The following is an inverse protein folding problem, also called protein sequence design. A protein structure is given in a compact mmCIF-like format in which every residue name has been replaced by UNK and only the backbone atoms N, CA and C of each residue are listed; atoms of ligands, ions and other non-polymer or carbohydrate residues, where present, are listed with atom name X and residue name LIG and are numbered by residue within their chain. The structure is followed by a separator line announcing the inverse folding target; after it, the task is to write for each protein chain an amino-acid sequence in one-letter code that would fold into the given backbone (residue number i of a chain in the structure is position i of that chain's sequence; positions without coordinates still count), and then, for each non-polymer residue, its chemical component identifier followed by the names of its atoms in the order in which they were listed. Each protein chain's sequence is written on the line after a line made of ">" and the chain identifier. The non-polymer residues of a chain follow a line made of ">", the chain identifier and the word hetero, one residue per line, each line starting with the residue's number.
data_IF_072553939971
#
_entry.id   IF_072553939971
#
_cell.length_a   1.000
_cell.length_b   1.000
_cell.length_c   1.000
_cell.angle_alpha   90.00
_cell.angle_beta   90.00
_cell.angle_gamma   90.00
#
_symmetry.space_group_name_H-M   'P 1'
#
loop_
_entity.id
_entity.type
_entity.pdbx_description
1 polymer ?
#
# COMPACT_ATOMS: atom_id res chain seq x y z
N UNK A 1 -3.01 -1.02 17.50
CA UNK A 1 -2.46 -1.28 16.29
C UNK A 1 -3.03 -0.17 15.22
N UNK A 2 -3.86 0.00 14.39
CA UNK A 2 -5.47 0.35 13.48
C UNK A 2 -4.87 1.34 13.45
N UNK A 3 -4.51 2.50 14.92
CA UNK A 3 -4.25 3.56 14.91
C UNK A 3 -3.09 4.27 14.21
N UNK A 4 -2.31 3.06 14.40
CA UNK A 4 -0.66 3.62 14.51
C UNK A 4 -0.15 3.17 12.82
N UNK A 5 -1.17 2.11 12.36
CA UNK A 5 -1.20 2.38 10.97
C UNK A 5 -1.25 3.08 10.05
N UNK A 6 -2.57 4.19 10.39
CA UNK A 6 -3.09 5.12 9.77
C UNK A 6 -2.56 6.29 9.96
N UNK A 7 -1.73 6.56 11.18
CA UNK A 7 -0.90 7.55 10.83
C UNK A 7 0.22 7.08 10.81
N UNK A 8 0.88 6.24 10.27
CA UNK A 8 2.44 5.60 9.55
C UNK A 8 1.79 6.21 7.60
N UNK A 9 0.35 5.92 7.70
CA UNK A 9 0.06 6.21 5.57
C UNK A 9 -0.66 7.67 5.70
N UNK A 10 -0.78 8.20 6.66
CA UNK A 10 -1.48 9.51 6.99
C UNK A 10 -0.63 10.21 5.62
N UNK A 11 -1.52 10.76 4.43
CA UNK A 11 -0.86 11.77 3.56
C UNK A 11 0.63 11.19 2.85
N UNK A 12 0.89 9.93 2.45
CA UNK A 12 1.75 8.96 2.20
C UNK A 12 2.76 8.35 3.31
N UNK A 13 3.76 7.89 2.79
CA UNK A 13 4.36 6.64 3.87
C UNK A 13 5.72 8.14 4.45
N UNK A 14 5.04 7.73 5.90
CA UNK A 14 5.79 8.84 6.85
C UNK A 14 6.82 7.81 7.49
N UNK A 15 8.14 8.94 7.05
CA UNK A 15 9.63 8.12 7.06
C UNK A 15 9.90 8.70 8.88
N UNK A 16 11.02 7.13 9.03
CA UNK A 16 11.03 6.76 10.97
C UNK A 16 11.14 8.15 11.35
N UNK A 17 11.88 9.01 10.87
CA UNK A 17 12.42 10.26 11.92
C UNK A 17 11.00 11.00 11.99
N UNK A 18 10.49 11.04 11.19
CA UNK A 18 8.74 11.47 11.34
C UNK A 18 8.18 11.14 12.20
N UNK A 19 7.91 9.85 11.99
CA UNK A 19 7.07 9.07 12.66
C UNK A 19 7.32 8.92 14.49
N UNK A 20 8.31 9.07 14.76
CA UNK A 20 9.24 9.26 15.74
C UNK A 20 8.99 10.58 16.60
N UNK A 21 8.96 11.45 16.00
CA UNK A 21 8.19 12.46 16.29
C UNK A 21 6.95 13.18 16.35
N UNK A 22 5.80 12.47 15.89
CA UNK A 22 4.86 12.44 15.86
C UNK A 22 4.42 11.14 17.12
N UNK A 23 5.01 10.16 16.89
CA UNK A 23 4.62 9.59 18.35
C UNK A 23 4.84 10.07 19.82
N UNK A 24 6.20 10.86 19.45
CA UNK A 24 6.29 11.89 20.70
C UNK A 24 5.39 12.49 21.20
N UNK A 25 4.43 13.53 20.67
CA UNK A 25 3.79 14.79 20.15
C UNK A 25 2.56 14.10 20.51
N UNK A 26 2.14 12.96 19.79
CA UNK A 26 1.04 12.40 20.23
C UNK A 26 0.60 11.55 21.14
N UNK A 27 1.53 11.56 21.66
CA UNK A 27 1.22 10.37 23.14
C UNK A 27 1.89 10.67 24.22
N UNK A 28 2.52 12.10 24.33
CA UNK A 28 3.39 12.86 25.45
C UNK A 28 2.94 13.90 25.64
N UNK A 29 3.14 14.97 26.84
CA UNK A 29 3.16 16.25 26.96
C UNK A 29 4.29 16.28 27.40
N UNK A 30 5.49 17.91 27.73
CA UNK A 30 6.11 17.95 28.77
C UNK A 30 5.20 18.57 30.13
N UNK A 31 5.40 18.00 31.68
CA UNK A 31 5.22 18.68 32.57
C UNK A 31 6.13 19.83 32.74
N UNK A 32 5.24 20.97 33.45
CA UNK A 32 6.13 21.96 33.23
C UNK A 32 6.69 22.15 34.59
N UNK A 33 6.53 21.12 35.85
CA UNK A 33 6.89 21.53 37.18
C UNK A 33 8.24 20.25 37.13
N UNK A 34 8.97 19.10 36.23
CA UNK A 34 9.35 18.22 35.95
C UNK A 34 9.35 18.19 35.10
N UNK A 35 10.64 18.06 34.52
CA UNK A 35 10.76 17.97 32.46
C UNK A 35 10.91 16.87 32.08
N UNK A 36 10.31 15.82 32.73
CA UNK A 36 9.94 14.55 32.51
C UNK A 36 8.33 14.36 31.61
N UNK A 37 8.42 13.89 30.83
CA UNK A 37 7.62 13.38 29.77
C UNK A 37 6.05 12.55 30.81
N UNK A 38 4.77 13.23 30.51
CA UNK A 38 3.44 12.51 31.14
C UNK A 38 2.72 12.14 29.88
N UNK A 39 2.63 10.91 29.88
CA UNK A 39 1.35 10.37 28.59
C UNK A 39 0.33 11.04 28.64
N UNK A 40 -0.44 11.52 27.46
CA UNK A 40 -1.51 12.51 27.20
C UNK A 40 -2.80 11.67 27.94
N UNK A 41 -3.45 12.41 28.27
CA UNK A 41 -4.73 12.42 28.89
C UNK A 41 -5.92 13.29 28.29
N UNK A 42 -7.12 12.83 27.95
CA UNK A 42 -8.52 13.89 28.05
C UNK A 42 -9.30 13.15 28.67
N UNK A 43 -9.76 14.44 29.90
CA UNK A 43 -10.61 14.54 30.96
C UNK A 43 -10.39 13.43 31.48
N UNK A 44 -9.32 13.32 32.25
CA UNK A 44 -8.59 12.26 32.98
C UNK A 44 -8.73 10.87 32.46
N UNK A 45 -8.81 10.73 31.13
CA UNK A 45 -8.75 9.53 30.61
C UNK A 45 -7.27 9.27 29.41
N UNK A 46 -6.45 8.00 29.90
CA UNK A 46 -5.40 8.26 28.99
C UNK A 46 -5.06 7.79 27.90
N UNK A 47 -4.82 9.03 26.83
CA UNK A 47 -5.17 8.52 25.31
C UNK A 47 -3.73 7.23 25.02
N UNK A 48 -4.80 6.01 24.26
CA UNK A 48 -3.99 4.99 23.90
C UNK A 48 -2.66 5.20 22.84
N UNK A 49 -1.69 4.51 23.80
CA UNK A 49 -0.32 5.30 22.61
C UNK A 49 -0.32 4.27 21.69
N UNK A 50 0.91 5.50 20.59
CA UNK A 50 0.76 4.70 19.13
C UNK A 50 1.86 3.33 19.45
N UNK A 51 2.05 2.85 18.73
CA UNK A 51 3.08 1.74 18.46
C UNK A 51 4.35 2.65 18.12
N UNK A 52 5.03 2.33 19.06
CA UNK A 52 6.89 2.42 18.60
C UNK A 52 7.07 1.99 16.99
N UNK A 53 7.91 2.75 16.46
CA UNK A 53 8.28 2.49 15.11
C UNK A 53 9.33 0.85 14.98
N UNK A 54 9.68 0.54 15.64
CA UNK A 54 10.26 -0.43 15.92
C UNK A 54 9.77 -2.01 16.32
N UNK A 55 8.43 -1.64 16.52
CA UNK A 55 7.41 -2.95 17.01
C UNK A 55 6.34 -2.87 15.84
N UNK A 56 6.44 -1.48 15.08
CA UNK A 56 5.05 -1.34 13.72
C UNK A 56 5.71 -1.35 12.63
N UNK A 57 6.90 -1.25 12.24
CA UNK A 57 7.99 -2.13 10.88
C UNK A 57 7.31 -3.83 10.80
N UNK A 58 8.10 -4.32 11.76
CA UNK A 58 7.76 -5.77 12.05
C UNK A 58 6.40 -6.29 11.83
N UNK A 59 5.33 -5.73 12.39
CA UNK A 59 4.15 -6.06 11.81
C UNK A 59 3.99 -5.64 10.68
N UNK A 60 3.85 -4.07 10.02
CA UNK A 60 4.12 -3.92 8.54
C UNK A 60 4.13 -5.08 7.59
N UNK A 61 5.87 -5.30 7.86
CA UNK A 61 6.66 -6.68 7.24
C UNK A 61 5.86 -7.97 7.21
N UNK A 62 5.14 -8.17 8.31
CA UNK A 62 4.87 -9.42 8.52
C UNK A 62 3.29 -9.78 7.71
N UNK A 63 2.85 -7.59 6.90
CA UNK A 63 1.88 -8.57 6.32
C UNK A 63 2.10 -9.25 4.65
N UNK A 64 1.70 -10.44 4.78
CA UNK A 64 1.86 -10.68 3.04
C UNK A 64 0.78 -10.03 2.22
N UNK A 65 1.54 -9.55 1.52
CA UNK A 65 0.52 -8.79 0.13
C UNK A 65 1.54 -9.91 -1.29
N UNK A 66 1.47 -10.93 -0.77
CA UNK A 66 1.99 -11.82 -2.40
C UNK A 66 3.75 -11.56 -2.68
N UNK A 67 4.05 -12.02 -3.68
CA UNK A 67 5.25 -12.04 -4.21
C UNK A 67 5.62 -10.96 -4.86
N UNK A 68 6.35 -10.17 -4.64
CA UNK A 68 7.16 -8.93 -5.20
C UNK A 68 8.88 -9.31 -6.10
N UNK A 69 8.37 -9.42 -7.13
CA UNK A 69 9.13 -9.10 -8.20
C UNK A 69 10.08 -8.12 -8.81
N UNK A 70 11.12 -8.06 -8.88
CA UNK A 70 12.04 -7.40 -9.60
C UNK A 70 11.31 -7.04 -11.12
N UNK A 71 11.53 -6.35 -11.46
CA UNK A 71 11.40 -5.75 -13.03
C UNK A 71 12.63 -6.23 -13.71
N UNK A 72 13.62 -5.21 -13.08
CA UNK A 72 15.22 -5.52 -13.93
C UNK A 72 15.62 -6.82 -13.88
N UNK A 73 15.57 -7.77 -12.64
CA UNK A 73 15.98 -9.06 -12.82
C UNK A 73 15.09 -10.27 -13.70
N UNK A 74 14.13 -9.84 -13.47
CA UNK A 74 12.82 -10.80 -14.30
C UNK A 74 12.25 -10.31 -15.52
N UNK A 75 12.63 -9.40 -15.76
CA UNK A 75 11.40 -8.77 -17.12
C UNK A 75 12.50 -8.10 -17.99
N UNK A 76 13.83 -7.41 -17.76
CA UNK A 76 14.82 -7.04 -18.51
C UNK A 76 15.93 -8.12 -19.13
N UNK A 77 15.29 -9.39 -18.94
CA UNK A 77 16.86 -10.00 -19.49
C UNK A 77 17.25 -10.26 -20.71
N UNK A 78 18.05 -10.37 -21.33
CA UNK A 78 18.62 -10.22 -23.06
C UNK A 78 18.03 -8.86 -23.30
N UNK A 79 17.68 -7.88 -22.44
CA UNK A 79 17.80 -6.70 -22.90
C UNK A 79 19.52 -5.69 -22.46
N UNK A 80 19.74 -5.02 -23.44
CA UNK A 80 20.98 -3.99 -23.30
C UNK A 80 20.53 -3.39 -22.18
N UNK A 81 22.12 -2.69 -21.54
CA UNK A 81 21.86 -1.91 -19.93
C UNK A 81 20.81 -0.65 -20.53
N UNK A 82 20.71 0.01 -21.43
CA UNK A 82 19.96 1.21 -21.79
C UNK A 82 18.56 0.86 -21.43
N UNK A 83 18.22 -0.22 -22.16
CA UNK A 83 16.65 -0.80 -22.14
C UNK A 83 16.25 -1.55 -20.88
N UNK A 84 17.33 -1.66 -19.95
CA UNK A 84 16.27 -1.91 -18.39
C UNK A 84 15.85 -1.11 -17.71
N UNK A 85 15.03 -1.22 -16.73
CA UNK A 85 14.45 -0.75 -16.10
C UNK A 85 14.34 -1.06 -14.57
N UNK A 86 14.03 -0.59 -13.69
CA UNK A 86 13.71 -0.02 -12.37
C UNK A 86 12.67 -0.17 -12.06
N UNK A 87 11.58 -1.10 -11.39
CA UNK A 87 10.75 -1.45 -11.04
C UNK A 87 10.61 -2.86 -10.35
N UNK A 88 9.37 -2.60 -9.77
CA UNK A 88 8.57 -4.24 -9.07
C UNK A 88 7.19 -4.52 -9.87
N UNK A 89 6.82 -5.69 -9.53
CA UNK A 89 5.45 -5.77 -10.09
C UNK A 89 4.96 -7.13 -9.22
N UNK A 90 3.45 -7.52 -9.21
CA UNK A 90 2.94 -8.99 -8.35
C UNK A 90 2.45 -9.51 -9.48
N UNK A 91 2.23 -10.38 -9.20
CA UNK A 91 1.44 -11.64 -10.37
C UNK A 91 -0.41 -11.27 -9.53
N UNK A 92 -0.95 -11.19 -10.61
CA UNK A 92 -2.10 -10.60 -10.47
C UNK A 92 -2.89 -11.85 -10.00
N UNK A 93 -3.14 -13.12 -10.18
CA UNK A 93 -3.52 -13.80 -9.65
C UNK A 93 -3.52 -14.44 -8.07
N UNK A 94 -1.96 -14.11 -7.48
CA UNK A 94 -1.78 -13.86 -6.02
C UNK A 94 -2.56 -13.02 -5.60
N UNK A 95 -2.22 -11.79 -5.75
CA UNK A 95 -2.85 -10.47 -5.53
C UNK A 95 -4.58 -10.42 -5.59
N UNK A 96 -5.15 -11.10 -6.38
CA UNK A 96 -6.29 -11.29 -6.58
C UNK A 96 -7.23 -11.58 -5.27
N UNK A 97 -6.54 -13.08 -5.12
CA UNK A 97 -6.60 -14.11 -4.21
C UNK A 97 -6.18 -13.30 -2.55
N UNK A 98 -5.48 -12.84 -2.34
CA UNK A 98 -4.92 -12.33 -1.19
C UNK A 98 -6.31 -11.16 -1.03
N UNK A 99 -6.28 -10.57 -1.91
CA UNK A 99 -7.32 -9.37 -1.77
C UNK A 99 -8.80 -9.94 -1.19
N UNK A 100 -9.53 -11.11 -2.06
CA UNK A 100 -10.52 -11.45 -1.47
C UNK A 100 -10.37 -11.70 -0.57
N UNK A 101 -9.69 -12.92 0.21
CA UNK A 101 -9.52 -13.12 1.45
C UNK A 101 -9.33 -12.00 2.51
N UNK A 102 -8.72 -10.68 2.67
CA UNK A 102 -8.71 -9.79 2.89
C UNK A 102 -10.24 -9.32 3.46
N UNK A 103 -11.15 -9.38 1.97
CA UNK A 103 -12.11 -8.74 2.11
C UNK A 103 -13.26 -9.62 2.86
N UNK A 104 -13.32 -10.83 2.29
CA UNK A 104 -13.64 -11.53 2.84
C UNK A 104 -13.72 -11.64 4.61
N UNK A 105 -12.60 -11.72 5.55
CA UNK A 105 -12.45 -12.00 6.69
C UNK A 105 -12.18 -10.80 7.35
N UNK A 106 -12.24 -9.61 7.04
CA UNK A 106 -12.08 -8.43 7.63
C UNK A 106 -13.04 -7.34 7.07
N UNK A 107 -14.11 -7.45 6.29
CA UNK A 107 -15.67 -6.37 6.26
C UNK A 107 -16.62 -7.51 6.54
N UNK A 108 -17.28 -6.90 7.26
CA UNK A 108 -18.35 -7.12 8.04
C UNK A 108 -19.20 -6.97 6.94
N UNK A 109 -20.11 -7.85 6.54
CA UNK A 109 -20.97 -8.34 4.96
C UNK A 109 -21.45 -7.03 4.48
N UNK A 110 -22.04 -5.76 5.36
CA UNK A 110 -22.63 -4.97 4.79
C UNK A 110 -21.71 -3.81 3.83
N UNK A 111 -20.45 -4.52 3.56
CA UNK A 111 -19.25 -3.49 2.97
C UNK A 111 -19.77 -3.97 1.67
N UNK A 112 -19.58 -5.40 1.05
CA UNK A 112 -19.42 -5.83 0.01
C UNK A 112 -20.87 -5.65 -1.02
N UNK A 113 -20.63 -5.32 -2.01
CA UNK A 113 -21.74 -5.56 -3.17
C UNK A 113 -21.71 -6.34 -3.73
N UNK A 114 -22.83 -7.83 -3.98
CA UNK A 114 -22.38 -8.55 -4.62
C UNK A 114 -22.81 -8.08 -5.98
N UNK A 115 -23.91 -7.40 -6.61
CA UNK A 115 -24.31 -7.22 -8.03
C UNK A 115 -25.18 -8.29 -8.28
N UNK A 116 -25.85 -8.90 -7.62
CA UNK A 116 -26.48 -10.05 -7.70
C UNK A 116 -26.19 -11.32 -8.03
N UNK A 117 -24.63 -11.60 -7.74
CA UNK A 117 -23.79 -12.85 -7.68
C UNK A 117 -22.85 -12.89 -6.16
N UNK A 118 -23.64 -13.63 -5.04
CA UNK A 118 -22.84 -13.64 -3.86
C UNK A 118 -21.75 -14.84 -4.19
N UNK A 119 -20.42 -14.04 -3.32
CA UNK A 119 -19.18 -14.67 -3.76
C UNK A 119 -18.57 -14.49 -5.04
N UNK A 120 -18.97 -13.47 -5.64
CA UNK A 120 -18.53 -13.18 -6.74
C UNK A 120 -17.51 -11.68 -6.73
N UNK A 121 -16.40 -11.58 -7.16
CA UNK A 121 -15.78 -10.53 -7.03
C UNK A 121 -15.83 -9.79 -8.69
N UNK A 122 -15.62 -8.71 -8.99
CA UNK A 122 -15.70 -7.86 -9.96
C UNK A 122 -14.62 -6.63 -9.83
N UNK A 123 -13.83 -7.03 -10.72
CA UNK A 123 -12.17 -5.92 -10.10
C UNK A 123 -12.26 -5.24 -11.88
N UNK A 124 -11.23 -4.17 -11.09
CA UNK A 124 -11.07 -3.61 -12.70
C UNK A 124 -9.42 -3.65 -12.77
N UNK A 125 -8.98 -2.86 -13.48
CA UNK A 125 -7.61 -3.21 -13.76
C UNK A 125 -7.42 -1.78 -14.94
N UNK A 126 -6.61 -0.86 -14.00
CA UNK A 126 -6.27 0.69 -14.61
C UNK A 126 -4.64 0.89 -14.35
N UNK A 127 -4.55 1.96 -15.36
CA UNK A 127 -3.39 2.44 -15.05
C UNK A 127 -2.98 3.80 -14.93
N UNK A 128 -2.36 4.10 -14.13
CA UNK A 128 -2.16 5.84 -13.55
C UNK A 128 -0.41 6.09 -13.91
N UNK A 129 -1.03 7.20 -14.49
CA UNK A 129 0.83 8.07 -15.10
C UNK A 129 1.25 8.25 -13.74
N UNK A 130 2.14 7.46 -13.50
CA UNK A 130 3.18 7.30 -12.12
C UNK A 130 4.15 9.06 -12.27
N UNK A 131 3.93 9.69 -10.99
CA UNK A 131 4.71 10.91 -11.36
C UNK A 131 5.92 10.48 -10.60
N UNK A 132 6.70 9.15 -11.15
CA UNK A 132 8.06 8.59 -10.53
C UNK A 132 8.87 8.17 -11.38
N UNK A 133 9.67 9.50 -12.07
CA UNK A 133 10.40 9.08 -13.09
C UNK A 133 11.62 10.86 -13.56
N UNK A 134 12.69 10.31 -13.82
CA UNK A 134 13.60 11.48 -14.06
C UNK A 134 13.70 11.71 -15.21
N UNK A 135 13.04 10.75 -16.23
CA UNK A 135 12.93 10.76 -17.55
C UNK A 135 11.25 10.75 -17.41
N UNK A 136 10.17 11.93 -18.16
CA UNK A 136 9.08 11.88 -18.25
C UNK A 136 7.89 10.61 -18.10
N UNK A 137 8.22 9.09 -18.08
CA UNK A 137 7.51 8.58 -18.40
C UNK A 137 7.81 7.74 -17.54
N UNK A 138 6.85 7.17 -16.51
CA UNK A 138 6.62 6.11 -15.40
C UNK A 138 5.44 5.50 -15.53
N UNK A 139 5.04 4.07 -15.48
CA UNK A 139 4.02 3.24 -15.72
C UNK A 139 3.90 2.63 -14.43
N UNK A 140 2.64 2.46 -14.04
CA UNK A 140 2.11 1.63 -13.03
C UNK A 140 0.64 1.31 -13.32
N UNK A 141 0.70 0.54 -13.15
CA UNK A 141 -0.90 -0.92 -13.38
C UNK A 141 -1.35 -1.44 -11.90
N UNK A 142 -2.25 -0.81 -11.70
CA UNK A 142 -3.13 -1.35 -10.45
C UNK A 142 -4.42 -2.31 -10.29
N UNK A 143 -4.94 -2.50 -9.58
CA UNK A 143 -6.06 -3.53 -9.09
C UNK A 143 -6.75 -2.71 -7.94
N UNK A 144 -8.44 -2.40 -8.57
CA UNK A 144 -9.37 -2.73 -8.10
C UNK A 144 -10.34 -3.36 -7.74
N UNK A 145 -11.04 -3.32 -6.37
CA UNK A 145 -11.78 -4.05 -6.08
C UNK A 145 -13.28 -3.40 -5.98
N UNK A 146 -14.69 -3.58 -7.23
CA UNK A 146 -15.57 -2.62 -7.36
C UNK A 146 -16.65 -2.69 -6.66
N UNK A 147 -16.45 -4.53 -5.99
CA UNK A 147 -17.64 -4.67 -4.78
C UNK A 147 -17.66 -3.71 -3.76
N UNK A 148 -16.90 -2.80 -3.43
CA UNK A 148 -16.87 -2.10 -1.81
C UNK A 148 -17.40 -0.62 -2.08
N UNK A 149 -18.61 -0.66 -1.27
CA UNK A 149 -19.35 -0.10 -1.20
C UNK A 149 -19.27 1.10 -0.86
N UNK A 150 -18.56 1.38 0.01
CA UNK A 150 -17.50 2.58 0.10
C UNK A 150 -16.12 3.06 -0.50
N UNK A 151 -16.24 2.20 -2.02
CA UNK A 151 -14.90 2.29 -1.94
C UNK A 151 -14.96 2.17 -3.58
N UNK A 152 -16.05 1.84 -4.42
CA UNK A 152 -16.44 1.64 -5.62
C UNK A 152 -15.89 2.59 -6.84
N UNK A 153 -15.26 3.82 -6.27
CA UNK A 153 -14.35 5.01 -6.53
C UNK A 153 -13.37 5.58 -6.12
N UNK A 154 -13.15 5.08 -5.14
CA UNK A 154 -12.10 5.44 -3.94
C UNK A 154 -10.75 5.60 -4.91
N UNK A 155 -10.10 6.48 -5.17
CA UNK A 155 -8.60 6.40 -5.41
C UNK A 155 -7.98 5.72 -4.10
N UNK A 156 -8.05 5.80 -2.89
CA UNK A 156 -7.44 4.95 -1.63
C UNK A 156 -7.16 3.35 -1.66
N UNK A 157 -8.34 2.45 -2.55
CA UNK A 157 -8.48 1.14 -2.99
C UNK A 157 -8.07 0.40 -4.19
N UNK A 158 -7.04 1.32 -4.83
CA UNK A 158 -6.09 0.98 -6.06
C UNK A 158 -4.74 0.44 -5.29
N UNK A 159 -4.71 -1.02 -5.81
CA UNK A 159 -2.99 -1.69 -5.10
C UNK A 159 -2.23 -1.71 -6.21
N UNK A 160 -1.02 -1.47 -6.42
CA UNK A 160 0.26 -1.59 -7.07
C UNK A 160 0.46 -3.18 -7.91
N UNK A 161 0.11 -2.90 -8.75
CA UNK A 161 0.04 -4.17 -9.76
C UNK A 161 1.15 -4.64 -10.15
N UNK A 162 2.15 -2.95 -10.90
CA UNK A 162 3.33 -3.04 -11.65
C UNK A 162 3.33 -1.64 -11.53
N UNK A 163 5.05 -1.62 -11.04
CA UNK A 163 5.26 -0.23 -11.46
C UNK A 163 7.15 0.20 -11.26
N UNK A 164 7.29 1.02 -12.39
CA UNK A 164 8.51 1.00 -13.44
C UNK A 164 8.57 2.32 -13.76
N UNK A 165 9.87 3.05 -13.97
CA UNK A 165 10.35 4.00 -14.69
C UNK A 165 10.74 3.70 -16.15
N UNK A 166 9.66 3.21 -16.55
CA UNK A 166 9.46 3.51 -18.25
C UNK A 166 8.43 3.73 -18.90
N UNK A 167 8.22 3.61 -20.21
CA UNK A 167 7.05 3.82 -20.84
C UNK A 167 5.68 3.03 -20.57
N UNK A 168 4.65 2.86 -20.72
CA UNK A 168 3.57 1.61 -21.02
C UNK A 168 4.11 0.51 -22.52
N UNK A 169 4.81 1.50 -23.19
CA UNK A 169 5.51 0.75 -24.60
C UNK A 169 6.72 0.12 -24.30
N UNK A 170 7.40 0.09 -23.32
CA UNK A 170 8.87 -0.91 -23.00
C UNK A 170 8.81 -1.96 -23.24
N UNK A 171 9.71 -2.67 -23.69
CA UNK A 171 9.82 -4.50 -23.52
C UNK A 171 9.72 -4.77 -21.98
N UNK A 172 9.90 -4.04 -21.06
CA UNK A 172 9.72 -4.56 -20.18
C UNK A 172 8.05 -4.84 -19.36
N UNK A 173 7.61 -4.02 -19.76
CA UNK A 173 6.08 -3.42 -19.71
C UNK A 173 5.31 -4.60 -20.30
N UNK A 174 5.55 -4.63 -21.66
CA UNK A 174 5.34 -6.09 -22.69
C UNK A 174 4.80 -7.53 -22.11
N UNK A 175 6.50 -7.65 -22.17
CA UNK A 175 6.72 -8.89 -21.28
C UNK A 175 5.63 -8.83 -19.53
N UNK A 176 5.49 -8.06 -18.80
CA UNK A 176 5.01 -7.96 -17.79
C UNK A 176 3.05 -8.62 -18.10
N UNK A 177 3.06 -8.00 -19.16
CA UNK A 177 1.36 -8.30 -20.00
C UNK A 177 1.11 -9.41 -20.10
N UNK A 178 2.17 -9.94 -20.97
CA UNK A 178 2.40 -11.57 -21.46
C UNK A 178 2.46 -12.08 -19.97
N UNK A 179 3.13 -12.49 -19.64
CA UNK A 179 2.78 -13.07 -18.33
C UNK A 179 1.90 -13.34 -17.71
N UNK A 180 0.92 -11.91 -17.34
CA UNK A 180 -0.40 -12.19 -16.94
C UNK A 180 -1.00 -12.63 -17.03
N UNK A 181 -1.24 -12.81 -18.53
CA UNK A 181 -2.11 -13.88 -18.96
C UNK A 181 -2.06 -15.47 -18.87
#
# INVERSE_FOLDING_TARGET
>A
MARSIAVYYSGSITGKQKYRKLYKDSCYNVDSNNSKRVQLSIHNCPLPRLVPYNRLMPYVNSIDLGTNFNVYDTLCDGLDESDKVCGCYRSLKEMVVKLAELYLSGCSGHLINWFGAPYTFVISLGGDGAPFGKDDTSCAWLVSFLNIRRGVLSSNENYLLFGANCSENCIPAQQFIIASN
#
